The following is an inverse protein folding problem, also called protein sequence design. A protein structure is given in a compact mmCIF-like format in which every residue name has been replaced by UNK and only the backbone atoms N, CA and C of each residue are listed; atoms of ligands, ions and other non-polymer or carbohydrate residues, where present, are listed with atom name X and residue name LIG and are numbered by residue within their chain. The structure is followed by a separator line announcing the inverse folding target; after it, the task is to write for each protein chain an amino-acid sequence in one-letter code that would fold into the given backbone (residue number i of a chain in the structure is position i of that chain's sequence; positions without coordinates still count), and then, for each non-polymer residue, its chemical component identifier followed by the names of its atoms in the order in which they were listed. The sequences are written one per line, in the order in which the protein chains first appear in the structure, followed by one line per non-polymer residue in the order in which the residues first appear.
data_IF_329382574201
#
_entry.id   IF_329382574201
#
_cell.length_a   1.000
_cell.length_b   1.000
_cell.length_c   1.000
_cell.angle_alpha   90.00
_cell.angle_beta   90.00
_cell.angle_gamma   90.00
#
_symmetry.space_group_name_H-M   'P 1'
#
loop_
_entity.id
_entity.type
_entity.pdbx_description
1 polymer ?
#
# COMPACT_ATOMS: atom_id res chain seq x y z
N UNK A 1 -14.60 3.56 5.65
CA UNK A 1 -13.72 2.67 5.60
C UNK A 1 -12.19 2.72 4.57
N UNK A 2 -11.78 2.19 4.56
CA UNK A 2 -10.71 2.11 3.11
C UNK A 2 -10.64 0.49 2.63
N UNK A 3 -11.49 0.51 1.45
CA UNK A 3 -11.38 -0.22 0.50
C UNK A 3 -10.66 -0.25 -1.27
N UNK A 4 -10.17 -1.04 -1.32
CA UNK A 4 -9.20 -1.36 -2.48
C UNK A 4 -10.05 -2.28 -3.54
N UNK A 5 -9.89 -1.66 -4.57
CA UNK A 5 -11.10 -2.01 -5.85
C UNK A 5 -9.73 -2.51 -6.82
N UNK A 6 -9.75 -3.97 -7.28
CA UNK A 6 -8.74 -4.45 -8.29
C UNK A 6 -9.88 -4.58 -9.82
N UNK A 7 -9.19 -4.09 -10.37
CA UNK A 7 -9.78 -4.04 -12.05
C UNK A 7 -10.44 -4.99 -12.19
N UNK A 8 -11.46 -5.57 -11.22
CA UNK A 8 -12.40 -6.78 -11.63
C UNK A 8 -13.51 -6.52 -11.94
N UNK A 9 -13.90 -6.57 -13.21
CA UNK A 9 -14.80 -6.24 -14.26
C UNK A 9 -16.47 -6.19 -13.52
N UNK A 10 -16.33 -7.35 -12.42
CA UNK A 10 -17.30 -8.24 -11.73
C UNK A 10 -17.44 -7.67 -10.31
N UNK A 11 -16.84 -6.45 -10.45
CA UNK A 11 -17.37 -5.24 -8.97
C UNK A 11 -16.92 -6.44 -7.82
N UNK A 12 -16.00 -7.09 -7.61
CA UNK A 12 -15.36 -7.60 -6.17
C UNK A 12 -14.71 -7.24 -5.67
N UNK A 13 -14.71 -6.65 -4.62
CA UNK A 13 -13.35 -6.12 -3.75
C UNK A 13 -12.95 -7.54 -3.32
N UNK A 14 -11.09 -6.87 -3.73
CA UNK A 14 -10.16 -7.62 -3.44
C UNK A 14 -9.92 -7.77 -2.05
N UNK A 15 -9.81 -6.69 -1.27
CA UNK A 15 -9.47 -6.79 -0.01
C UNK A 15 -9.68 -5.36 0.51
N UNK A 16 -10.15 -5.55 2.45
CA UNK A 16 -10.80 -4.62 3.22
C UNK A 16 -9.58 -3.62 3.79
N UNK A 17 -9.11 -2.41 3.25
CA UNK A 17 -8.29 -2.39 4.35
C UNK A 17 -8.70 -1.11 5.73
N UNK A 18 -8.16 -1.48 6.84
CA UNK A 18 -9.27 -1.15 8.15
C UNK A 18 -7.86 -0.70 9.42
N UNK A 19 -8.03 -0.19 10.11
CA UNK A 19 -7.49 0.02 11.03
C UNK A 19 -6.82 -1.41 12.31
N UNK A 20 -5.78 -1.46 12.62
CA UNK A 20 -5.31 -2.54 13.09
C UNK A 20 -6.45 -3.16 14.40
N UNK A 21 -6.79 -2.14 15.08
CA UNK A 21 -7.77 -2.52 15.98
C UNK A 21 -8.75 -3.23 15.80
N UNK A 22 -9.27 -3.54 14.91
CA UNK A 22 -10.15 -3.94 13.93
C UNK A 22 -9.96 -5.38 13.22
N UNK A 23 -9.10 -5.77 13.11
CA UNK A 23 -8.68 -6.67 12.30
C UNK A 23 -9.47 -8.11 12.95
N UNK A 24 -9.03 -8.73 13.62
CA UNK A 24 -9.78 -9.54 14.35
C UNK A 24 -11.42 -9.69 13.81
N UNK A 25 -11.82 -8.80 14.52
CA UNK A 25 -13.66 -8.72 14.41
C UNK A 25 -13.89 -8.93 13.14
N UNK A 26 -13.13 -7.72 12.37
CA UNK A 26 -13.36 -7.86 10.76
C UNK A 26 -13.04 -9.23 10.05
N UNK A 27 -11.92 -9.90 10.46
CA UNK A 27 -11.45 -11.13 9.96
C UNK A 27 -13.02 -12.46 10.35
N UNK A 28 -12.90 -12.04 11.09
CA UNK A 28 -14.35 -13.19 12.45
C UNK A 28 -15.56 -13.16 10.99
N UNK A 29 -15.94 -11.61 10.89
CA UNK A 29 -17.26 -11.39 10.10
C UNK A 29 -16.94 -11.44 8.65
N UNK A 30 -15.88 -11.71 8.20
CA UNK A 30 -15.43 -11.87 6.56
C UNK A 30 -15.21 -13.13 6.11
N UNK A 31 -14.74 -13.61 7.13
CA UNK A 31 -14.13 -15.22 6.83
C UNK A 31 -12.85 -15.41 5.55
N UNK A 32 -13.18 -16.50 4.68
CA UNK A 32 -12.58 -16.34 3.70
C UNK A 32 -12.83 -15.91 2.17
N UNK A 33 -14.10 -14.63 2.65
CA UNK A 33 -14.86 -14.11 1.38
C UNK A 33 -14.08 -12.91 0.92
N UNK A 34 -13.35 -12.27 1.71
CA UNK A 34 -12.59 -11.39 1.45
C UNK A 34 -11.79 -11.15 2.41
N UNK A 35 -9.91 -10.92 1.94
CA UNK A 35 -8.93 -10.48 2.61
C UNK A 35 -9.25 -8.76 3.17
N UNK A 36 -8.19 -9.43 4.51
CA UNK A 36 -8.39 -8.28 5.41
C UNK A 36 -6.61 -7.99 5.10
N UNK A 37 -6.75 -6.63 4.90
CA UNK A 37 -5.61 -5.42 4.99
C UNK A 37 -5.47 -5.07 6.46
N UNK A 38 -4.26 -4.27 6.50
CA UNK A 38 -4.20 -3.05 7.92
C UNK A 38 -3.20 -2.37 7.39
N UNK A 39 -2.76 -1.77 8.43
CA UNK A 39 -2.11 -0.43 7.96
C UNK A 39 -0.66 -0.84 9.07
N UNK A 40 0.70 -0.77 8.97
CA UNK A 40 1.64 -0.54 9.95
C UNK A 40 2.18 0.67 9.88
N UNK A 41 2.94 1.15 11.30
CA UNK A 41 3.60 2.31 11.12
C UNK A 41 3.05 4.09 10.50
N UNK A 42 1.51 3.65 10.47
CA UNK A 42 0.74 4.76 9.69
C UNK A 42 0.17 5.54 10.80
N UNK A 43 -0.28 6.80 9.88
CA UNK A 43 0.32 7.06 8.98
C UNK A 43 1.77 7.78 8.57
N UNK A 44 2.58 8.08 9.36
CA UNK A 44 3.59 8.66 9.98
C UNK A 44 5.18 8.34 9.27
N UNK A 45 4.74 6.64 9.46
CA UNK A 45 6.66 5.79 9.25
C UNK A 45 7.21 6.38 10.36
N UNK A 46 7.29 7.13 11.26
CA UNK A 46 8.56 7.44 12.26
C UNK A 46 8.64 6.59 13.34
N UNK A 47 8.08 5.27 13.61
CA UNK A 47 8.17 4.70 14.43
C UNK A 47 9.74 3.73 14.22
N UNK A 48 9.95 3.05 15.28
CA UNK A 48 11.04 2.25 15.25
C UNK A 48 10.84 1.06 14.08
N UNK A 49 11.65 0.40 13.58
CA UNK A 49 11.88 -1.07 13.04
C UNK A 49 10.99 -1.52 14.26
N UNK A 50 11.20 -2.26 15.04
CA UNK A 50 10.89 -2.80 16.21
C UNK A 50 9.62 -2.72 16.55
N UNK A 51 8.95 -1.45 16.55
CA UNK A 51 7.91 -1.33 16.63
C UNK A 51 6.69 -1.70 15.48
N UNK A 52 7.81 -1.26 14.50
CA UNK A 52 6.51 -2.07 13.34
C UNK A 52 6.56 -3.68 13.26
N UNK A 53 7.89 -3.67 13.00
CA UNK A 53 7.60 -5.98 13.72
C UNK A 53 6.52 -5.84 14.15
N UNK A 54 6.06 -5.65 15.86
CA UNK A 54 5.27 -5.41 16.68
C UNK A 54 4.56 -5.98 16.46
N UNK A 55 3.78 -4.79 15.73
CA UNK A 55 2.52 -4.21 15.14
C UNK A 55 1.92 -5.55 13.42
N UNK A 56 3.42 -5.75 12.88
CA UNK A 56 3.09 -6.55 11.88
C UNK A 56 2.40 -8.07 12.44
N UNK A 57 3.23 -8.42 13.75
CA UNK A 57 3.30 -9.82 13.95
C UNK A 57 1.90 -9.74 14.62
N UNK A 58 1.57 -8.70 15.71
CA UNK A 58 0.03 -8.58 15.80
C UNK A 58 -0.99 -8.91 15.48
N UNK A 59 -0.75 -7.82 13.74
CA UNK A 59 -1.63 -7.96 13.08
C UNK A 59 -1.87 -8.93 12.32
N UNK A 60 -0.78 -10.01 12.05
CA UNK A 60 -1.25 -10.91 11.25
C UNK A 60 -1.65 -12.15 12.16
N UNK A 61 -1.57 -12.19 13.84
CA UNK A 61 -2.16 -13.12 14.87
C UNK A 61 -3.25 -12.83 14.89
N UNK A 62 -3.75 -11.51 14.64
CA UNK A 62 -5.12 -11.27 14.43
C UNK A 62 -6.46 -11.20 13.37
N UNK A 63 -5.05 -12.16 12.46
CA UNK A 63 -6.08 -12.57 11.55
C UNK A 63 -5.26 -11.18 9.78
N UNK A 64 -4.64 -10.80 10.00
CA UNK A 64 -4.57 -9.83 8.70
C UNK A 64 -4.03 -11.40 7.92
N UNK A 65 -4.34 -10.45 6.28
CA UNK A 65 -4.37 -11.10 5.15
C UNK A 65 -3.17 -10.67 4.07
N UNK A 66 -2.84 -9.34 4.53
CA UNK A 66 -2.00 -8.60 4.06
C UNK A 66 -1.89 -7.00 4.85
N UNK A 67 -0.55 -6.53 4.63
CA UNK A 67 0.08 -5.33 5.60
C UNK A 67 0.63 -4.24 4.27
N UNK A 68 0.21 -3.02 4.73
CA UNK A 68 0.38 -1.65 4.19
C UNK A 68 1.06 -1.14 5.10
N UNK A 69 2.04 -1.22 5.09
CA UNK A 69 3.48 -0.40 6.00
C UNK A 69 3.43 0.78 5.44
N UNK A 70 3.84 1.85 5.74
CA UNK A 70 4.47 3.70 6.22
C UNK A 70 5.65 3.40 6.29
N UNK A 71 7.09 3.96 5.30
CA UNK A 71 8.35 3.77 5.72
C UNK A 71 8.59 5.11 6.40
N UNK A 72 9.66 4.95 6.93
CA UNK A 72 10.41 6.37 7.33
C UNK A 72 10.81 7.56 6.78
N UNK A 73 9.88 8.64 6.18
CA UNK A 73 9.97 9.50 5.32
C UNK A 73 11.37 10.26 5.84
N UNK A 74 11.87 10.63 7.12
CA UNK A 74 12.78 11.78 7.82
C UNK A 74 14.02 10.43 7.11
N UNK A 75 14.29 9.36 7.28
CA UNK A 75 15.12 8.45 6.45
C UNK A 75 15.72 8.83 5.35
N UNK A 76 14.19 8.66 4.09
CA UNK A 76 14.55 9.18 2.86
C UNK A 76 14.71 10.43 3.12
N UNK A 77 14.38 11.53 3.54
CA UNK A 77 15.03 12.68 3.33
C UNK A 77 16.44 13.00 3.79
N UNK A 78 16.92 12.03 4.66
CA UNK A 78 18.04 11.60 4.89
C UNK A 78 19.38 11.75 4.18
N UNK A 79 18.70 11.00 3.03
CA UNK A 79 19.40 9.65 2.18
C UNK A 79 19.84 8.49 2.66
N UNK A 80 19.16 7.94 3.72
CA UNK A 80 19.61 7.02 4.51
C UNK A 80 18.59 5.90 3.80
N UNK A 81 18.93 5.26 2.75
CA UNK A 81 17.52 4.93 1.39
C UNK A 81 18.28 2.99 2.20
N UNK A 82 19.62 2.87 2.52
CA UNK A 82 19.54 1.60 3.05
C UNK A 82 19.27 1.13 4.21
N UNK A 83 18.79 2.03 5.23
CA UNK A 83 17.89 1.57 6.75
C UNK A 83 16.51 1.71 6.00
N UNK A 84 15.99 2.47 4.64
CA UNK A 84 14.85 2.24 4.56
C UNK A 84 14.80 0.41 4.19
N UNK A 85 15.96 0.19 3.01
CA UNK A 85 15.70 -1.01 3.00
C UNK A 85 15.47 -1.89 3.74
N UNK A 86 16.30 -1.91 4.99
CA UNK A 86 16.38 -2.86 5.52
C UNK A 86 14.98 -3.06 6.69
N UNK A 87 14.44 -1.99 6.79
CA UNK A 87 13.10 -1.98 7.44
C UNK A 87 12.10 -2.69 6.81
N UNK A 88 12.15 -2.77 5.56
CA UNK A 88 11.40 -3.40 4.34
C UNK A 88 12.10 -4.99 4.81
N UNK A 89 13.05 -5.36 4.24
CA UNK A 89 13.56 -6.81 4.48
C UNK A 89 12.67 -7.29 5.95
N UNK A 90 12.93 -6.15 7.01
CA UNK A 90 12.82 -6.72 8.31
C UNK A 90 11.05 -7.41 8.43
N UNK A 91 10.34 -6.44 7.80
CA UNK A 91 8.67 -6.62 7.85
C UNK A 91 8.49 -7.75 6.92
N UNK A 92 8.80 -7.40 5.78
CA UNK A 92 8.92 -8.41 4.55
C UNK A 92 9.55 -9.87 5.30
N UNK A 93 9.89 -10.14 5.88
CA UNK A 93 10.24 -11.30 7.00
C UNK A 93 8.92 -11.74 7.83
N UNK A 94 8.88 -10.72 8.71
CA UNK A 94 7.79 -11.08 9.27
C UNK A 94 5.95 -11.56 9.02
N UNK A 95 5.85 -10.92 7.37
CA UNK A 95 5.27 -11.24 6.87
C UNK A 95 4.95 -12.74 6.17
N UNK A 96 6.51 -13.42 5.88
CA UNK A 96 6.08 -14.47 5.50
C UNK A 96 5.59 -14.57 3.77
N UNK A 97 4.72 -15.37 3.67
CA UNK A 97 4.16 -15.50 2.13
C UNK A 97 2.98 -14.99 2.49
N UNK A 98 2.34 -13.69 3.00
CA UNK A 98 1.35 -12.64 3.12
C UNK A 98 1.66 -11.21 2.63
N UNK A 99 1.01 -10.81 2.12
CA UNK A 99 1.32 -9.39 1.07
C UNK A 99 1.75 -8.54 1.88
N UNK A 100 2.72 -8.13 1.81
CA UNK A 100 3.52 -6.68 2.43
C UNK A 100 3.29 -5.55 0.85
N UNK A 101 2.77 -4.18 1.67
CA UNK A 101 2.57 -2.91 0.32
C UNK A 101 3.57 -2.02 1.27
N UNK A 102 4.43 -1.33 0.46
CA UNK A 102 5.40 -0.33 1.15
C UNK A 102 4.58 0.82 0.58
N UNK A 103 3.85 1.83 1.40
CA UNK A 103 3.80 3.57 1.01
C UNK A 103 4.77 4.36 1.59
N UNK A 104 5.10 4.54 0.07
CA UNK A 104 6.29 5.62 0.19
C UNK A 104 5.65 7.17 0.31
N UNK A 105 4.41 7.70 0.17
CA UNK A 105 3.97 8.61 0.26
C UNK A 105 4.59 9.64 -0.27
N UNK A 106 4.12 9.53 -1.77
CA UNK A 106 5.13 10.37 -2.81
C UNK A 106 4.89 11.84 -2.89
N UNK A 107 4.03 12.53 -2.13
CA UNK A 107 3.76 13.79 -2.16
C UNK A 107 4.71 14.40 -1.55
N UNK A 108 5.80 13.42 -0.42
CA UNK A 108 6.65 14.34 0.03
C UNK A 108 7.95 13.96 -0.77
N UNK A 109 8.12 13.12 -1.74
CA UNK A 109 9.38 12.81 -2.26
C UNK A 109 9.51 13.25 -3.76
N UNK A 110 10.95 13.63 -3.93
CA UNK A 110 11.40 14.21 -4.60
C UNK A 110 11.19 13.05 -5.90
N UNK A 111 11.54 13.23 -7.27
CA UNK A 111 11.67 11.96 -8.20
C UNK A 111 12.61 11.48 -8.17
N UNK A 112 14.42 11.46 -7.49
CA UNK A 112 15.29 10.51 -7.63
C UNK A 112 15.09 10.13 -5.83
N UNK A 113 13.86 10.62 -4.92
CA UNK A 113 13.80 9.36 -3.65
C UNK A 113 13.10 8.61 -4.42
N UNK A 114 11.94 8.99 -5.18
CA UNK A 114 10.93 7.84 -5.50
C UNK A 114 11.47 7.04 -6.43
N UNK A 115 13.12 7.09 -7.17
CA UNK A 115 13.70 6.11 -7.92
C UNK A 115 14.10 5.54 -6.88
N UNK A 116 15.05 5.83 -5.75
CA UNK A 116 15.56 5.17 -5.02
C UNK A 116 14.74 4.17 -4.41
N UNK A 117 12.99 4.88 -3.71
CA UNK A 117 11.92 3.86 -2.93
C UNK A 117 11.81 2.81 -4.18
N UNK A 118 11.92 3.13 -5.04
CA UNK A 118 11.19 2.05 -5.99
C UNK A 118 12.60 0.52 -6.53
N UNK A 119 13.94 0.68 -6.07
CA UNK A 119 15.19 0.13 -5.63
C UNK A 119 14.96 -0.89 -4.59
N UNK A 120 14.73 0.22 -3.44
CA UNK A 120 14.64 -0.26 -1.93
C UNK A 120 13.70 -1.55 -1.85
N UNK A 121 12.17 -1.01 -2.26
CA UNK A 121 11.46 -1.63 -2.79
C UNK A 121 11.20 -3.17 -3.31
N UNK A 122 12.04 -2.85 -4.29
CA UNK A 122 12.44 -4.12 -5.47
C UNK A 122 13.21 -5.32 -4.36
N UNK A 123 14.36 -4.37 -4.10
CA UNK A 123 15.38 -5.02 -3.31
C UNK A 123 15.08 -6.27 -1.87
N UNK A 124 14.25 -5.73 -1.73
CA UNK A 124 13.83 -5.86 -0.40
C UNK A 124 12.76 -7.12 -0.35
N UNK A 125 12.03 -7.43 -1.56
CA UNK A 125 11.01 -8.37 -2.31
C UNK A 125 9.97 -8.23 -1.93
N UNK A 126 9.50 -7.33 -1.28
CA UNK A 126 8.38 -6.62 -1.00
C UNK A 126 7.30 -6.97 -2.16
N UNK A 127 5.98 -6.99 -2.13
CA UNK A 127 4.87 -7.22 -3.25
C UNK A 127 4.47 -6.33 -4.04
N UNK A 128 4.20 -4.96 -3.24
CA UNK A 128 3.80 -3.62 -3.81
C UNK A 128 4.61 -2.72 -3.20
N UNK A 129 4.34 -1.59 -4.17
CA UNK A 129 4.85 -0.47 -3.87
C UNK A 129 3.42 0.53 -4.19
N UNK A 130 3.26 0.94 -3.04
CA UNK A 130 1.92 2.07 -2.47
C UNK A 130 2.26 3.15 -2.85
N UNK A 131 1.64 4.23 -3.60
CA UNK A 131 1.85 5.30 -3.57
C UNK A 131 1.86 6.50 -2.02
N UNK A 132 0.38 6.10 -1.39
CA UNK A 132 -0.33 7.26 -0.73
C UNK A 132 -1.03 6.58 0.77
N UNK A 133 -0.75 7.83 1.92
CA UNK A 133 -1.95 7.10 3.17
C UNK A 133 -3.07 7.23 2.67
N UNK A 134 -3.01 8.61 2.45
CA UNK A 134 -4.31 9.36 2.05
C UNK A 134 -4.26 10.48 3.18
N UNK A 135 -3.43 10.57 3.98
CA UNK A 135 -3.20 11.90 4.68
C UNK A 135 -2.31 12.44 5.03
N UNK A 136 -1.07 12.77 3.57
CA UNK A 136 -0.12 13.74 3.31
C UNK A 136 -1.22 14.80 2.60
N UNK A 137 -0.50 15.55 1.84
CA UNK A 137 -0.56 16.02 1.45
C UNK A 137 -0.92 16.16 -0.24
N UNK A 138 -0.81 15.10 -0.29
CA UNK A 138 -1.41 14.64 -2.17
C UNK A 138 -1.50 13.31 -1.81
N UNK A 139 -2.10 12.90 -3.17
CA UNK A 139 -2.30 11.98 -3.52
C UNK A 139 -1.91 11.36 -4.72
N UNK A 140 -2.44 9.73 -4.91
CA UNK A 140 -1.99 9.17 -6.08
C UNK A 140 -1.92 10.31 -7.74
N UNK A 141 -0.46 10.33 -8.18
CA UNK A 141 -0.59 11.00 -9.78
C UNK A 141 -0.51 9.99 -10.67
N UNK A 142 -1.02 9.94 -12.10
CA UNK A 142 -0.56 9.37 -12.87
C UNK A 142 0.95 9.69 -13.57
N UNK A 143 1.78 10.03 -13.48
CA UNK A 143 2.98 10.80 -13.21
C UNK A 143 4.07 9.31 -12.33
N UNK A 144 3.73 9.64 -10.91
CA UNK A 144 4.10 8.80 -9.84
C UNK A 144 3.90 7.18 -10.41
N UNK A 145 2.87 6.51 -10.59
CA UNK A 145 2.41 5.15 -11.24
C UNK A 145 3.54 4.99 -12.56
N UNK A 146 3.74 6.07 -13.86
CA UNK A 146 4.37 5.75 -14.58
C UNK A 146 6.24 5.44 -14.25
N UNK A 147 6.28 6.30 -13.16
CA UNK A 147 8.09 6.68 -13.03
C UNK A 147 8.23 4.85 -12.48
N UNK A 148 6.84 4.84 -11.34
CA UNK A 148 7.41 3.33 -10.13
C UNK A 148 7.51 2.63 -11.49
N UNK A 149 6.33 2.01 -12.33
CA UNK A 149 6.66 1.08 -13.82
C UNK A 149 7.84 1.10 -14.30
N UNK A 150 8.66 1.96 -14.79
CA UNK A 150 9.82 2.42 -15.12
C UNK A 150 10.87 1.83 -14.63
N UNK A 151 10.73 1.86 -12.72
CA UNK A 151 11.94 1.91 -11.79
C UNK A 151 12.09 0.66 -10.74
N UNK A 152 10.75 0.06 -10.71
CA UNK A 152 10.63 -1.32 -10.20
C UNK A 152 11.19 -2.48 -10.81
N UNK A 153 11.27 -3.09 -10.09
CA UNK A 153 11.64 -4.74 -10.93
C UNK A 153 10.56 -5.35 -10.93
N UNK A 154 10.21 -6.31 -12.29
CA UNK A 154 9.30 -6.92 -12.27
C UNK A 154 8.25 -8.08 -11.55
N UNK A 155 8.58 -8.48 -10.63
CA UNK A 155 7.72 -9.21 -9.37
C UNK A 155 6.99 -7.85 -8.35
N UNK A 156 7.29 -6.61 -8.66
CA UNK A 156 6.80 -6.22 -7.94
C UNK A 156 5.61 -5.29 -8.33
N UNK A 157 4.36 -5.18 -7.96
CA UNK A 157 3.13 -4.42 -8.32
C UNK A 157 2.79 -3.07 -7.69
N UNK A 158 1.93 -2.32 -8.46
CA UNK A 158 2.31 -0.80 -7.78
C UNK A 158 0.10 -0.62 -7.17
N UNK A 159 -0.05 -0.13 -6.28
CA UNK A 159 -0.90 0.09 -5.69
C UNK A 159 -1.41 1.88 -5.85
N UNK A 160 -2.15 2.42 -6.65
CA UNK A 160 -2.63 3.68 -6.44
C UNK A 160 -3.17 3.93 -4.92
N UNK A 161 -3.21 4.43 -4.55
CA UNK A 161 -4.25 5.05 -3.34
C UNK A 161 -4.42 6.78 -2.95
N UNK A 162 -5.46 7.45 -2.96
CA UNK A 162 -5.42 8.72 -1.65
C UNK A 162 -6.04 9.51 -3.53
N UNK A 163 -6.54 10.47 -3.90
CA UNK A 163 -7.77 11.20 -4.58
C UNK A 163 -8.13 10.14 -5.71
N UNK A 164 -8.33 9.21 -5.63
CA UNK A 164 -8.82 8.57 -6.69
C UNK A 164 -9.99 8.31 -6.57
N UNK A 165 -11.39 9.04 -7.13
CA UNK A 165 -12.79 9.50 -6.53
C UNK A 165 -13.73 9.34 -8.27
N UNK A 166 -13.58 9.29 -8.62
CA UNK A 166 -14.26 8.96 -9.93
C UNK A 166 -13.94 7.71 -10.83
N UNK A 167 -14.46 7.53 -12.06
CA UNK A 167 -14.70 6.07 -12.45
C UNK A 167 -13.14 6.51 -13.63
N UNK A 168 -13.58 7.65 -14.15
CA UNK A 168 -12.30 7.90 -15.18
C UNK A 168 -11.19 7.72 -14.44
N UNK A 169 -11.00 8.37 -13.33
CA UNK A 169 -9.68 7.58 -12.57
C UNK A 169 -9.18 6.96 -12.42
N UNK A 170 -10.03 5.83 -11.64
CA UNK A 170 -9.88 4.60 -11.72
C UNK A 170 -9.53 3.83 -13.43
N UNK A 171 -10.00 4.08 -14.07
CA UNK A 171 -9.92 3.23 -15.52
C UNK A 171 -8.29 4.38 -16.34
N UNK A 172 -8.22 5.11 -15.89
CA UNK A 172 -6.39 6.22 -16.32
C UNK A 172 -5.20 5.80 -15.05
N UNK A 173 -5.50 5.50 -14.17
CA UNK A 173 -4.61 4.61 -13.37
C UNK A 173 -4.38 2.88 -13.78
N UNK A 174 -5.32 2.57 -14.05
CA UNK A 174 -5.26 1.27 -14.51
C UNK A 174 -4.43 1.04 -16.29
N UNK A 175 -4.84 2.19 -16.96
CA UNK A 175 -4.25 1.92 -17.83
C UNK A 175 -2.73 2.89 -17.79
N UNK A 176 -2.52 3.54 -16.66
CA UNK A 176 -1.20 3.92 -16.53
C UNK A 176 -0.14 2.74 -16.34
N UNK A 177 -0.59 1.36 -15.66
CA UNK A 177 0.01 0.28 -15.41
C UNK A 177 -0.46 0.04 -14.09
N UNK A 178 -1.24 0.23 -13.27
CA UNK A 178 -1.65 0.35 -11.56
C UNK A 178 -2.25 -1.07 -11.57
N UNK A 179 -1.71 -1.67 -10.63
CA UNK A 179 -2.41 -3.32 -10.14
C UNK A 179 -3.48 -3.52 -9.51
N UNK A 180 -3.60 -2.02 -8.55
CA UNK A 180 -4.20 -2.10 -7.19
C UNK A 180 -4.97 -0.62 -7.38
N UNK A 181 -6.05 -0.79 -6.94
CA UNK A 181 -6.48 1.09 -6.66
C UNK A 181 -7.38 0.95 -5.19
N UNK A 182 -6.77 1.81 -4.52
CA UNK A 182 -7.43 2.33 -2.73
C UNK A 182 -8.01 3.06 -2.94
N UNK A 183 -9.27 3.44 -2.46
CA UNK A 183 -10.59 4.44 -2.80
C UNK A 183 -11.28 4.18 -1.55
N UNK A 184 -11.85 5.10 -0.85
CA UNK A 184 -13.30 5.32 0.02
C UNK A 184 -14.07 4.64 -0.77
N UNK A 185 -14.75 5.24 -1.93
CA UNK A 185 -15.22 5.77 -2.39
C UNK A 185 -16.07 4.21 -3.56
N UNK A 186 -14.30 3.51 -3.92
CA UNK A 186 -14.41 2.54 -4.84
C UNK A 186 -15.87 1.45 -4.91
N UNK A 187 -17.01 1.37 -3.97
CA UNK A 187 -17.96 0.38 -3.76
C UNK A 187 -18.63 1.29 -4.32
N UNK A 188 -19.27 2.56 -3.95
CA UNK A 188 -20.11 3.22 -4.52
C UNK A 188 -19.91 3.33 -6.07
N UNK A 189 -18.81 3.99 -6.46
CA UNK A 189 -18.33 4.06 -8.05
C UNK A 189 -18.92 2.85 -9.05
N UNK A 190 -18.47 1.49 -8.57
CA UNK A 190 -18.00 0.27 -9.18
C UNK A 190 -19.44 0.05 -9.61
N UNK A 191 -20.55 -0.04 -7.87
CA UNK A 191 -21.93 -0.24 -7.92
C UNK A 191 -23.00 0.40 -8.46
N UNK A 192 -22.80 1.97 -8.78
CA UNK A 192 -23.81 3.15 -9.33
C UNK A 192 -24.43 2.49 -10.61
N UNK A 193 -25.46 1.67 -11.29
CA UNK A 193 -25.81 1.28 -12.66
C UNK A 193 -25.15 2.63 -13.34
N UNK A 194 -24.75 2.45 -14.35
CA UNK A 194 -24.62 3.89 -15.44
C UNK A 194 -26.05 4.57 -15.94
#
# INVERSE_FOLDING_TARGET
GYSSAASDVYKRQTSVCIPPAYVKQVKEYVQDKMAVCTVIGFPNGYMTTAAKEFETRDALTNGADEIDMVINISDVKNGDYDKVEQEIIALKAECGNRILKVIVETCYLTEEEKIAMCQAVTNAGADYIKTSTGFGTGGATLGDVKLFREHIGEAVRIKAAGGVSTREDFEAFLDAGCDRIGSSSGVALLTKKA
#
